data_IF_117911551613
#
_entry.id   IF_117911551613
#
_cell.length_a   1.000
_cell.length_b   1.000
_cell.length_c   1.000
_cell.angle_alpha   90.00
_cell.angle_beta   90.00
_cell.angle_gamma   90.00
#
_symmetry.space_group_name_H-M   'P 1'
#
loop_
_entity.id
_entity.type
_entity.pdbx_description
1 polymer ?
#
# COMPACT_ATOMS: atom_id res chain seq x y z
N UNK A 1 -17.50 17.04 -63.23
CA UNK A 1 -18.60 16.55 -61.60
C UNK A 1 -18.26 15.77 -61.28
N UNK A 2 -17.78 15.58 -60.51
CA UNK A 2 -17.55 14.28 -59.38
C UNK A 2 -17.90 14.25 -58.25
N UNK A 3 -18.82 13.46 -57.48
CA UNK A 3 -19.50 14.05 -56.48
C UNK A 3 -18.33 13.51 -55.13
N UNK A 4 -17.81 14.30 -54.45
CA UNK A 4 -17.37 13.60 -53.21
C UNK A 4 -18.43 12.96 -52.00
N UNK A 5 -18.13 11.84 -51.93
CA UNK A 5 -19.38 11.29 -50.45
C UNK A 5 -17.98 11.59 -49.64
N UNK A 6 -19.22 12.40 -48.58
CA UNK A 6 -18.14 12.05 -47.03
C UNK A 6 -18.77 11.45 -46.48
N UNK A 7 -18.09 10.59 -45.92
CA UNK A 7 -18.52 9.46 -44.81
C UNK A 7 -18.68 10.20 -43.62
N UNK A 8 -19.35 10.42 -43.29
CA UNK A 8 -19.31 10.72 -41.62
C UNK A 8 -19.10 9.23 -40.91
N UNK A 9 -18.04 8.84 -40.16
CA UNK A 9 -17.70 7.97 -39.32
C UNK A 9 -17.70 8.54 -37.96
N UNK A 10 -19.27 8.25 -37.22
CA UNK A 10 -20.03 8.56 -36.05
C UNK A 10 -18.69 7.52 -35.07
N UNK A 11 -18.34 8.36 -33.85
CA UNK A 11 -18.05 7.44 -32.77
C UNK A 11 -18.81 7.19 -31.76
N UNK A 12 -19.16 5.94 -31.97
CA UNK A 12 -20.95 5.19 -31.30
C UNK A 12 -19.61 4.70 -29.90
N UNK A 13 -18.49 5.21 -29.39
CA UNK A 13 -17.90 4.27 -28.38
C UNK A 13 -18.42 5.00 -26.60
N UNK A 14 -18.55 6.51 -26.49
CA UNK A 14 -18.16 7.00 -25.56
C UNK A 14 -20.02 7.01 -24.78
N UNK A 15 -20.90 6.52 -25.28
CA UNK A 15 -22.38 6.45 -24.59
C UNK A 15 -22.79 5.11 -24.23
N UNK A 16 -21.62 3.82 -24.14
CA UNK A 16 -22.27 2.71 -23.33
C UNK A 16 -21.56 3.03 -21.74
N UNK A 17 -20.63 3.70 -21.66
CA UNK A 17 -20.03 3.76 -20.67
C UNK A 17 -20.93 4.61 -19.60
N UNK A 18 -21.40 5.28 -19.98
CA UNK A 18 -22.24 6.37 -19.73
C UNK A 18 -24.05 5.89 -18.79
N UNK A 19 -24.02 4.83 -19.29
CA UNK A 19 -25.74 4.08 -19.32
C UNK A 19 -25.20 2.93 -18.35
N UNK A 20 -23.88 2.71 -17.96
CA UNK A 20 -23.58 2.06 -16.64
C UNK A 20 -23.09 2.62 -15.33
N UNK A 21 -23.12 3.92 -15.03
CA UNK A 21 -22.91 4.79 -14.16
C UNK A 21 -24.79 5.52 -13.58
N UNK A 22 -25.58 4.88 -14.28
CA UNK A 22 -26.97 5.54 -13.89
C UNK A 22 -27.73 4.14 -12.64
N UNK A 23 -26.93 3.24 -12.79
CA UNK A 23 -27.51 2.05 -12.00
C UNK A 23 -27.12 2.69 -10.28
N UNK A 24 -28.39 3.20 -10.24
CA UNK A 24 -28.90 3.31 -8.10
C UNK A 24 -27.70 3.26 -7.97
N UNK A 25 -26.94 4.66 -7.51
CA UNK A 25 -26.65 5.05 -6.45
C UNK A 25 -27.69 5.44 -5.23
N UNK A 26 -27.19 4.75 -4.34
CA UNK A 26 -28.64 4.87 -2.94
C UNK A 26 -28.06 6.17 -2.69
N UNK A 27 -29.47 6.95 -2.98
CA UNK A 27 -29.28 7.77 -2.24
C UNK A 27 -29.31 8.56 -0.76
N UNK A 28 -29.25 7.21 -0.45
CA UNK A 28 -28.75 7.41 1.22
C UNK A 28 -28.00 7.33 2.14
N UNK A 29 -26.63 7.83 1.29
CA UNK A 29 -25.87 8.14 1.83
C UNK A 29 -24.57 9.65 0.70
N UNK A 30 -25.33 10.54 0.92
CA UNK A 30 -25.39 11.94 0.54
C UNK A 30 -24.92 13.20 1.17
N UNK A 31 -25.13 12.83 2.44
CA UNK A 31 -25.03 14.01 3.73
C UNK A 31 -23.93 13.50 4.90
N UNK A 32 -22.70 13.58 4.76
CA UNK A 32 -21.79 13.45 5.83
C UNK A 32 -21.95 13.61 7.41
N UNK A 33 -22.77 14.61 7.57
CA UNK A 33 -22.87 14.64 8.83
C UNK A 33 -24.32 14.02 9.71
N UNK A 34 -24.95 13.46 8.72
CA UNK A 34 -25.99 12.50 9.68
C UNK A 34 -25.98 11.31 9.31
N UNK A 35 -24.97 11.02 9.15
CA UNK A 35 -24.46 9.50 9.10
C UNK A 35 -24.32 8.87 10.36
N UNK A 36 -24.74 7.96 10.39
CA UNK A 36 -24.50 7.35 11.70
C UNK A 36 -23.51 5.91 11.50
N UNK A 37 -23.11 5.15 12.42
CA UNK A 37 -22.65 4.11 12.41
C UNK A 37 -23.47 2.80 11.83
N UNK A 38 -24.73 2.98 12.68
CA UNK A 38 -25.41 2.12 11.96
C UNK A 38 -25.88 1.97 10.29
N UNK A 39 -25.38 2.58 9.73
CA UNK A 39 -26.01 3.01 8.49
C UNK A 39 -25.23 1.68 7.10
N UNK A 40 -23.93 1.51 8.28
CA UNK A 40 -22.60 1.05 7.34
C UNK A 40 -22.75 -0.32 6.98
N UNK A 41 -24.18 -1.43 6.80
CA UNK A 41 -23.68 -2.45 6.89
C UNK A 41 -22.91 -3.63 5.81
N UNK A 42 -21.75 -3.38 6.36
CA UNK A 42 -20.79 -3.98 5.10
C UNK A 42 -19.81 -4.95 6.06
N UNK A 43 -19.06 -5.81 5.06
CA UNK A 43 -18.74 -7.28 5.85
C UNK A 43 -16.79 -6.70 5.66
N UNK A 44 -16.51 -5.27 5.86
CA UNK A 44 -15.06 -4.68 6.28
C UNK A 44 -15.58 -4.01 7.39
N UNK A 45 -14.50 -3.46 8.11
CA UNK A 45 -14.31 -2.85 9.58
C UNK A 45 -14.97 -1.54 9.26
N UNK A 46 -16.24 -1.43 10.26
CA UNK A 46 -16.69 0.20 10.74
C UNK A 46 -16.35 0.60 11.89
N UNK A 47 -15.17 1.74 12.09
CA UNK A 47 -14.33 1.77 13.26
C UNK A 47 -15.08 3.49 13.57
N UNK A 48 -15.46 3.49 14.94
CA UNK A 48 -15.63 4.26 15.79
C UNK A 48 -14.90 4.78 16.58
N UNK A 49 -14.31 5.57 16.54
CA UNK A 49 -12.47 5.91 17.89
C UNK A 49 -13.63 7.23 18.80
N UNK A 50 -13.57 7.13 19.80
CA UNK A 50 -14.26 8.11 21.04
C UNK A 50 -13.10 8.76 21.77
N UNK A 51 -12.82 10.08 21.61
CA UNK A 51 -11.58 10.50 21.69
C UNK A 51 -11.86 12.04 22.36
N UNK A 52 -10.96 12.91 23.64
CA UNK A 52 -11.85 13.90 23.97
C UNK A 52 -11.31 15.17 22.64
N UNK A 53 -12.38 15.71 22.18
CA UNK A 53 -13.01 16.85 21.06
C UNK A 53 -11.60 17.69 20.82
N UNK A 54 -10.85 18.31 21.93
CA UNK A 54 -10.13 19.41 22.04
C UNK A 54 -8.97 19.07 21.89
N UNK A 55 -8.40 17.79 22.22
CA UNK A 55 -6.90 17.52 22.26
C UNK A 55 -6.70 16.40 20.81
N UNK A 56 -8.08 15.76 19.94
CA UNK A 56 -7.97 15.16 18.65
C UNK A 56 -7.46 16.74 18.04
N UNK A 57 -8.63 17.77 17.84
CA UNK A 57 -8.54 18.83 17.31
C UNK A 57 -7.14 19.51 16.97
N UNK A 58 -6.24 19.36 18.47
CA UNK A 58 -5.26 19.70 18.58
C UNK A 58 -4.07 19.17 17.99
N UNK A 59 -4.11 17.36 17.64
CA UNK A 59 -3.32 16.89 17.85
C UNK A 59 -3.13 16.73 16.15
N UNK A 60 -4.92 17.16 15.79
CA UNK A 60 -5.36 17.21 14.00
C UNK A 60 -4.34 18.63 13.26
N UNK A 61 -4.32 19.42 14.07
CA UNK A 61 -3.72 21.02 13.59
C UNK A 61 -2.38 20.74 13.75
N UNK A 62 -1.84 19.85 14.69
CA UNK A 62 -0.67 19.83 15.11
C UNK A 62 0.10 18.36 14.95
N UNK A 63 -0.29 17.88 13.86
CA UNK A 63 0.12 16.83 13.54
C UNK A 63 1.69 16.44 13.00
N UNK A 64 2.70 17.25 12.73
CA UNK A 64 4.04 16.66 13.06
C UNK A 64 4.80 16.91 14.05
N UNK A 65 4.16 17.08 15.61
CA UNK A 65 4.00 17.24 17.06
C UNK A 65 4.32 15.35 17.55
N UNK A 66 4.44 14.91 16.73
CA UNK A 66 3.86 13.44 17.68
C UNK A 66 2.98 13.38 18.37
N UNK A 67 1.60 14.03 18.86
CA UNK A 67 0.98 14.13 20.03
C UNK A 67 0.20 12.35 19.93
N UNK A 68 0.55 12.02 20.88
CA UNK A 68 -0.37 10.14 20.95
C UNK A 68 -1.54 10.68 22.03
N UNK A 69 -2.98 10.16 21.57
CA UNK A 69 -4.17 10.75 22.66
C UNK A 69 -4.29 8.76 23.00
N UNK A 70 -4.87 9.20 23.98
CA UNK A 70 -6.09 7.92 24.52
C UNK A 70 -7.27 7.79 24.03
N UNK A 71 -8.06 6.84 23.38
CA UNK A 71 -9.42 6.73 22.99
C UNK A 71 -9.84 5.44 23.18
N UNK A 72 -10.69 5.64 22.82
CA UNK A 72 -11.82 4.18 22.97
C UNK A 72 -11.96 4.01 21.48
N UNK A 73 -12.14 2.66 21.19
CA UNK A 73 -12.28 2.11 19.64
C UNK A 73 -13.45 0.60 20.00
N UNK A 74 -14.30 1.02 19.16
CA UNK A 74 -15.45 -0.09 18.88
C UNK A 74 -15.14 -0.25 17.14
N UNK A 75 -15.48 -1.71 17.12
CA UNK A 75 -15.24 -1.97 15.46
C UNK A 75 -16.58 -3.18 15.31
N UNK A 76 -16.99 -2.62 13.96
CA UNK A 76 -18.54 -3.76 13.82
C UNK A 76 -17.99 -3.96 12.61
N UNK A 77 -18.73 -5.12 12.08
CA UNK A 77 -18.55 -6.09 10.70
C UNK A 77 -20.28 -6.29 10.55
N UNK A 78 -20.91 -5.73 9.43
CA UNK A 78 -22.16 -6.45 9.29
C UNK A 78 -23.02 -6.11 10.16
N UNK A 79 -22.90 -4.75 10.57
CA UNK A 79 -23.76 -4.54 11.66
C UNK A 79 -23.46 -4.97 13.30
N UNK A 80 -22.63 -5.75 13.37
CA UNK A 80 -22.52 -6.93 15.03
C UNK A 80 -20.71 -6.02 15.05
N UNK A 81 -20.77 -5.62 16.60
CA UNK A 81 -20.18 -5.06 17.40
C UNK A 81 -18.91 -6.66 18.08
N UNK A 82 -18.24 -5.99 17.08
CA UNK A 82 -16.93 -6.95 17.73
C UNK A 82 -16.01 -6.69 18.64
N UNK A 83 -15.00 -5.09 18.66
CA UNK A 83 -14.54 -4.44 19.55
C UNK A 83 -15.34 -3.35 20.09
N UNK A 84 -15.69 -3.50 21.35
CA UNK A 84 -16.08 -2.77 22.55
C UNK A 84 -15.49 -2.03 23.48
N UNK A 85 -15.61 -0.10 23.06
CA UNK A 85 -15.00 0.07 24.03
C UNK A 85 -13.13 -0.09 24.27
N UNK A 86 -12.74 -0.31 23.49
CA UNK A 86 -11.26 -1.23 23.77
C UNK A 86 -10.60 0.09 23.42
N UNK A 87 -9.89 0.34 25.04
CA UNK A 87 -8.96 1.50 24.87
C UNK A 87 -7.30 1.51 24.15
N UNK A 88 -7.46 2.57 23.63
CA UNK A 88 -5.97 2.52 22.50
C UNK A 88 -5.54 3.46 22.06
N UNK A 89 -4.08 3.38 21.75
CA UNK A 89 -3.70 4.84 21.71
C UNK A 89 -3.53 5.31 20.23
N UNK A 90 -4.08 6.73 20.10
CA UNK A 90 -3.69 7.14 18.65
C UNK A 90 -2.94 8.06 18.16
N UNK A 91 -2.49 8.55 17.37
CA UNK A 91 -1.73 9.36 16.20
C UNK A 91 -1.78 9.63 15.16
N UNK A 92 -1.69 10.81 14.78
CA UNK A 92 -1.08 10.88 13.36
C UNK A 92 0.14 10.45 12.84
N UNK A 93 -0.34 9.77 11.66
CA UNK A 93 0.67 9.23 10.95
C UNK A 93 0.74 9.58 9.28
N UNK A 94 2.53 9.42 9.01
CA UNK A 94 2.19 10.06 7.30
C UNK A 94 3.23 11.34 7.23
N UNK A 95 3.88 12.05 6.47
CA UNK A 95 4.91 12.98 6.31
C UNK A 95 3.95 14.09 5.16
N UNK A 96 3.88 13.95 4.07
CA UNK A 96 3.46 14.57 2.90
C UNK A 96 1.85 14.35 3.14
N UNK A 97 1.21 12.81 3.21
CA UNK A 97 0.00 12.64 3.47
C UNK A 97 -0.62 12.90 4.41
N UNK A 98 0.60 13.33 5.46
CA UNK A 98 -0.71 13.96 6.99
C UNK A 98 -0.61 15.50 6.70
N UNK A 99 -0.45 16.18 5.46
CA UNK A 99 -0.61 17.47 4.84
C UNK A 99 -2.18 18.11 4.38
N UNK A 100 -3.15 16.23 3.97
CA UNK A 100 -4.28 16.24 3.56
C UNK A 100 -5.26 16.54 4.90
N UNK A 101 -6.88 16.96 3.94
CA UNK A 101 -8.11 17.22 4.68
C UNK A 101 -7.78 15.96 6.06
N UNK A 102 -8.24 14.99 5.11
CA UNK A 102 -8.22 13.31 5.54
C UNK A 102 -7.18 12.65 6.04
N UNK A 103 -6.17 12.80 7.38
CA UNK A 103 -4.91 12.31 7.67
C UNK A 103 -5.14 10.86 7.88
N UNK A 104 -4.01 9.99 7.88
CA UNK A 104 -3.99 9.13 9.10
C UNK A 104 -3.61 8.53 9.83
N UNK A 105 -4.33 7.81 10.34
CA UNK A 105 -4.04 7.23 12.35
C UNK A 105 -3.21 6.11 12.56
N UNK A 106 -2.22 5.96 13.42
CA UNK A 106 -1.37 4.93 14.21
C UNK A 106 -2.88 4.72 15.23
N UNK A 107 -3.02 3.27 15.48
CA UNK A 107 -4.59 3.20 16.07
C UNK A 107 -3.30 1.52 16.60
N UNK A 108 -3.04 1.85 18.26
CA UNK A 108 -2.41 0.83 18.94
C UNK A 108 -3.08 0.37 20.47
N UNK A 109 -3.48 -0.80 20.50
CA UNK A 109 -3.78 -1.41 21.37
C UNK A 109 -2.68 -1.11 22.60
N UNK A 110 -3.14 -0.99 23.97
CA UNK A 110 -2.43 -0.83 24.97
C UNK A 110 -1.89 -2.02 25.88
N UNK A 111 -0.57 -2.75 25.76
CA UNK A 111 -0.18 -3.90 26.65
C UNK A 111 -0.97 -3.66 28.30
N UNK A 112 -0.57 -2.86 28.94
CA UNK A 112 -0.78 -2.77 29.88
C UNK A 112 -2.52 -2.94 30.45
N UNK A 113 -3.11 -2.51 29.79
CA UNK A 113 -4.78 -2.87 30.23
C UNK A 113 -4.83 -4.32 29.77
N UNK A 114 -4.75 -4.88 30.37
CA UNK A 114 -4.62 -6.65 30.19
C UNK A 114 -6.43 -6.81 30.80
N UNK A 115 -7.29 -6.55 30.24
CA UNK A 115 -8.47 -7.25 30.35
C UNK A 115 -8.32 -8.71 30.53
N UNK A 116 -8.28 -9.46 31.67
CA UNK A 116 -7.98 -10.58 32.32
C UNK A 116 -8.80 -11.68 31.05
N UNK A 117 -9.96 -10.63 29.67
CA UNK A 117 -10.80 -11.55 28.95
C UNK A 117 -9.97 -11.37 27.64
N UNK A 118 -8.64 -11.30 27.66
CA UNK A 118 -7.83 -11.50 26.31
C UNK A 118 -9.03 -11.20 25.13
N UNK A 119 -9.42 -10.11 25.21
CA UNK A 119 -9.92 -9.99 23.51
C UNK A 119 -8.58 -10.19 22.59
N UNK A 120 -8.13 -10.95 22.34
CA UNK A 120 -7.22 -11.13 21.15
C UNK A 120 -8.53 -10.85 20.02
N UNK A 121 -7.79 -9.48 19.65
CA UNK A 121 -8.63 -9.39 18.31
C UNK A 121 -7.90 -9.84 16.94
N UNK A 122 -9.02 -11.04 17.07
CA UNK A 122 -8.42 -11.89 16.12
C UNK A 122 -8.28 -11.14 14.91
N UNK A 123 -7.34 -11.50 14.10
CA UNK A 123 -7.07 -10.68 12.58
C UNK A 123 -7.93 -11.30 11.89
N UNK A 124 -8.79 -12.95 12.22
CA UNK A 124 -9.83 -13.42 11.16
C UNK A 124 -10.83 -12.20 11.40
N UNK A 125 -10.91 -11.20 12.41
CA UNK A 125 -11.70 -10.56 12.57
C UNK A 125 -11.45 -9.09 12.28
N UNK A 126 -10.20 -8.60 11.60
CA UNK A 126 -9.57 -7.50 11.17
C UNK A 126 -9.53 -7.45 9.75
N UNK A 127 -8.38 -8.94 9.43
CA UNK A 127 -8.14 -8.78 8.01
C UNK A 127 -8.56 -10.25 8.03
N UNK A 128 -10.18 -10.63 7.49
CA UNK A 128 -10.49 -11.95 7.57
C UNK A 128 -9.53 -13.10 6.42
N UNK A 129 -8.94 -12.55 5.20
CA UNK A 129 -7.96 -12.95 4.24
C UNK A 129 -6.58 -13.85 4.95
N UNK A 130 -6.05 -13.35 6.15
CA UNK A 130 -4.90 -13.44 6.70
C UNK A 130 -4.39 -14.64 8.12
N UNK A 131 -3.97 -15.18 7.94
CA UNK A 131 -3.36 -15.71 9.23
C UNK A 131 -2.76 -15.10 10.44
N UNK A 132 -3.04 -14.28 10.34
CA UNK A 132 -2.45 -13.69 11.56
C UNK A 132 -3.61 -13.26 12.79
N UNK A 133 -2.91 -14.20 13.42
CA UNK A 133 -3.65 -14.42 15.28
C UNK A 133 -3.62 -13.10 16.23
N UNK A 134 -3.21 -12.42 15.57
CA UNK A 134 -2.81 -10.91 17.33
C UNK A 134 -2.10 -9.77 16.73
N UNK A 135 -2.74 -8.94 16.33
CA UNK A 135 -2.23 -7.45 16.01
C UNK A 135 -2.49 -6.57 17.53
N UNK A 136 -1.12 -6.41 17.65
CA UNK A 136 -0.84 -4.74 18.54
C UNK A 136 -1.19 -3.57 18.17
N UNK A 137 -1.44 -3.20 16.94
CA UNK A 137 -1.07 -2.02 16.18
C UNK A 137 -1.48 -2.02 14.57
N UNK A 138 -2.47 -0.95 14.29
CA UNK A 138 -3.11 -0.88 12.58
C UNK A 138 -2.59 0.54 12.22
N UNK A 139 -2.44 1.03 11.21
CA UNK A 139 -3.05 2.18 10.17
C UNK A 139 -4.16 2.30 9.96
N UNK A 140 -4.87 3.51 9.89
CA UNK A 140 -6.25 3.67 9.32
C UNK A 140 -5.24 4.40 8.46
N UNK A 141 -5.11 4.32 7.23
CA UNK A 141 -4.67 4.87 5.61
C UNK A 141 -5.66 6.03 5.18
N UNK A 142 -5.22 6.83 5.11
CA UNK A 142 -5.84 7.93 4.21
C UNK A 142 -5.65 7.50 2.30
N UNK A 143 -4.91 6.76 1.91
CA UNK A 143 -4.54 6.33 0.59
C UNK A 143 -3.21 6.71 -0.08
N UNK A 144 -2.70 7.74 1.19
CA UNK A 144 -1.74 8.47 0.52
C UNK A 144 -1.61 9.46 -0.50
N UNK A 145 -0.27 9.78 -1.43
CA UNK A 145 -0.51 10.11 -2.68
C UNK A 145 -1.93 10.04 -3.91
N UNK A 146 -2.79 8.98 -3.47
CA UNK A 146 -3.65 8.32 -3.96
C UNK A 146 -5.24 9.27 -3.59
N UNK A 147 -5.00 9.71 -2.57
CA UNK A 147 -6.54 10.06 -1.80
C UNK A 147 -6.98 11.26 -2.46
N UNK A 148 -6.28 12.05 -3.38
CA UNK A 148 -6.86 12.75 -4.07
C UNK A 148 -6.90 12.64 -5.99
N UNK A 149 -7.66 11.45 -5.91
CA UNK A 149 -7.83 10.45 -7.18
C UNK A 149 -8.81 8.80 -7.22
N UNK A 150 -8.19 7.94 -6.82
CA UNK A 150 -8.66 6.98 -6.85
C UNK A 150 -9.09 6.32 -5.46
N UNK A 151 -8.07 6.53 -4.23
CA UNK A 151 -8.42 5.57 -2.92
C UNK A 151 -7.83 4.08 -2.72
N UNK A 152 -7.81 3.86 -4.59
CA UNK A 152 -7.49 2.03 -4.46
C UNK A 152 -6.14 1.67 -5.19
N UNK A 153 -4.97 2.48 -5.08
CA UNK A 153 -4.46 2.37 -6.13
C UNK A 153 -3.35 1.35 -5.41
N UNK A 154 -2.74 2.55 -3.68
CA UNK A 154 -2.03 1.74 -3.11
C UNK A 154 -2.39 -0.23 -3.03
N UNK A 155 -3.62 -0.31 -2.45
CA UNK A 155 -4.13 -1.42 -2.21
C UNK A 155 -4.37 -2.72 -3.32
N UNK A 156 -4.75 -1.82 -4.24
CA UNK A 156 -4.79 -2.68 -5.88
C UNK A 156 -3.36 -3.49 -6.18
N UNK A 157 -2.31 -2.65 -6.07
CA UNK A 157 -1.26 -3.13 -6.51
C UNK A 157 -0.61 -4.43 -4.88
N UNK A 158 -1.20 -3.93 -3.86
CA UNK A 158 -1.04 -4.73 -2.33
C UNK A 158 -1.86 -6.13 -2.86
N UNK A 159 -2.97 -6.44 -3.78
CA UNK A 159 -3.27 -7.51 -3.99
C UNK A 159 -2.77 -7.73 -5.04
N UNK A 160 -2.39 -7.62 -6.26
CA UNK A 160 -1.62 -7.67 -7.18
C UNK A 160 -0.16 -8.66 -6.47
N UNK A 161 0.13 -8.42 -5.71
CA UNK A 161 1.53 -8.95 -5.07
C UNK A 161 1.36 -10.43 -4.71
N UNK A 162 0.04 -10.37 -4.09
CA UNK A 162 -0.62 -11.63 -3.34
C UNK A 162 -1.19 -12.32 -4.23
N UNK A 163 -1.95 -11.75 -5.02
CA UNK A 163 -2.04 -12.96 -5.94
C UNK A 163 -1.13 -13.61 -7.04
N UNK A 164 -0.31 -13.02 -7.28
CA UNK A 164 1.46 -13.28 -8.37
C UNK A 164 1.59 -14.35 -7.22
N UNK A 165 1.89 -14.42 -5.87
CA UNK A 165 2.33 -15.73 -5.14
C UNK A 165 3.43 -15.62 -5.17
N UNK A 166 4.37 -13.46 -5.05
CA UNK A 166 5.11 -13.34 -4.85
C UNK A 166 5.92 -14.14 -3.49
N UNK A 167 7.51 -14.32 -3.15
CA UNK A 167 7.66 -13.98 -2.13
C UNK A 167 8.32 -13.18 -1.11
N UNK A 168 7.31 -12.37 -0.96
CA UNK A 168 7.46 -10.80 -0.56
C UNK A 168 6.70 -10.48 0.84
N UNK A 169 7.42 -9.98 1.93
CA UNK A 169 6.15 -9.36 2.99
C UNK A 169 5.57 -7.92 2.75
N UNK A 170 4.49 -7.54 3.28
CA UNK A 170 3.39 -7.15 2.94
C UNK A 170 3.24 -6.29 3.48
N UNK A 171 2.63 -5.09 3.55
CA UNK A 171 1.50 -4.36 4.43
C UNK A 171 0.32 -4.87 4.44
N UNK A 172 -0.34 -5.94 4.77
CA UNK A 172 -1.87 -6.66 4.38
C UNK A 172 -2.79 -4.87 4.66
N UNK A 173 -4.39 -5.28 3.95
CA UNK A 173 -4.87 -3.95 3.56
C UNK A 173 -6.41 -4.71 4.10
N UNK A 174 -7.81 -4.09 4.37
CA UNK A 174 -8.98 -4.20 4.43
C UNK A 174 -9.15 -2.44 4.15
N UNK A 175 -10.25 -2.24 3.68
CA UNK A 175 -11.71 -0.55 3.58
C UNK A 175 -11.85 -1.24 5.06
N UNK A 176 -12.04 0.50 5.37
CA UNK A 176 -12.38 0.91 6.55
C UNK A 176 -13.43 2.08 6.28
N UNK A 177 -14.58 2.10 7.29
CA UNK A 177 -15.73 3.21 7.22
C UNK A 177 -15.01 3.70 8.42
N UNK A 178 -14.20 4.75 8.41
CA UNK A 178 -13.98 5.51 9.70
C UNK A 178 -15.00 6.42 10.42
N UNK A 179 -15.23 6.18 12.05
CA UNK A 179 -16.02 7.86 12.35
C UNK A 179 -15.16 7.96 13.50
N UNK A 180 -14.96 9.32 13.90
CA UNK A 180 -14.46 9.93 15.42
C UNK A 180 -15.88 10.73 15.81
N UNK A 181 -15.68 9.89 17.18
CA UNK A 181 -17.03 10.42 18.32
C UNK A 181 -18.19 10.29 17.56
N UNK A 182 -18.49 9.70 16.67
CA UNK A 182 -19.93 9.04 16.01
C UNK A 182 -20.42 9.79 14.76
N UNK A 183 -18.98 10.77 14.78
CA UNK A 183 -19.34 11.80 13.31
C UNK A 183 -18.42 11.17 12.03
N UNK A 184 -18.65 10.44 11.04
CA UNK A 184 -18.30 10.24 9.93
C UNK A 184 -16.65 11.05 9.69
N UNK A 185 -15.52 9.93 9.43
CA UNK A 185 -14.42 10.65 9.08
C UNK A 185 -14.01 10.20 8.24
N UNK A 186 -14.43 9.20 7.55
CA UNK A 186 -13.91 9.13 6.11
C UNK A 186 -13.72 7.50 5.41
N UNK A 187 -13.72 7.09 4.53
CA UNK A 187 -13.27 5.63 3.76
C UNK A 187 -12.00 6.11 3.80
N UNK A 188 -11.24 4.37 4.62
CA UNK A 188 -9.49 4.75 4.90
C UNK A 188 -9.30 3.39 4.54
N UNK A 189 -7.96 2.74 4.68
CA UNK A 189 -7.72 1.48 4.33
C UNK A 189 -6.88 0.91 5.96
N UNK A 190 -7.51 0.02 6.65
CA UNK A 190 -6.91 -0.58 7.84
C UNK A 190 -5.76 -1.52 6.99
N UNK A 191 -4.40 -1.11 7.76
CA UNK A 191 -3.60 -2.05 7.53
C UNK A 191 -2.40 -2.11 8.28
N UNK A 192 -2.05 -3.41 8.43
CA UNK A 192 -0.89 -3.83 9.31
C UNK A 192 0.20 -3.10 8.83
N UNK A 193 1.07 -3.01 10.26
CA UNK A 193 1.97 -2.24 10.12
C UNK A 193 3.60 -3.31 9.59
N UNK A 194 4.29 -2.56 8.92
CA UNK A 194 5.87 -2.73 8.33
C UNK A 194 6.83 -2.66 9.41
N UNK A 195 6.46 -2.29 10.52
CA UNK A 195 7.77 -1.92 12.08
C UNK A 195 7.55 -3.53 12.62
N UNK A 196 8.61 -3.08 13.74
CA UNK A 196 9.19 -4.08 14.62
C UNK A 196 7.59 -4.63 15.04
N UNK A 197 6.39 -3.93 15.55
CA UNK A 197 5.27 -4.40 15.89
C UNK A 197 4.59 -5.29 14.93
N UNK A 198 4.09 -4.71 13.81
CA UNK A 198 3.66 -5.93 12.76
C UNK A 198 4.44 -6.92 12.24
N UNK A 199 6.03 -6.98 12.46
CA UNK A 199 6.95 -8.08 11.89
C UNK A 199 6.92 -9.09 12.99
N UNK A 200 6.87 -8.66 14.68
CA UNK A 200 6.68 -9.77 15.75
C UNK A 200 5.19 -10.39 15.43
N UNK A 201 4.48 -9.73 14.99
CA UNK A 201 2.69 -10.26 14.58
C UNK A 201 2.99 -11.44 14.05
N UNK A 202 3.24 -11.02 12.58
CA UNK A 202 2.87 -11.91 11.19
C UNK A 202 4.12 -12.95 11.40
N UNK A 203 5.14 -12.88 12.54
CA UNK A 203 6.56 -14.73 12.07
C UNK A 203 6.12 -14.75 13.68
N UNK A 204 5.04 -14.27 14.54
CA UNK A 204 4.52 -14.89 16.08
C UNK A 204 6.52 -14.80 16.76
N UNK A 205 7.36 -13.98 16.48
CA UNK A 205 8.74 -14.05 16.84
C UNK A 205 8.42 -12.64 18.22
N UNK A 206 9.68 -12.50 18.90
CA UNK A 206 9.87 -11.42 20.03
C UNK A 206 10.10 -10.27 19.04
N UNK A 207 9.84 -8.99 19.48
CA UNK A 207 10.50 -7.69 19.22
C UNK A 207 11.53 -7.50 19.36
N UNK A 208 12.57 -8.36 20.15
CA UNK A 208 13.68 -8.37 20.17
C UNK A 208 14.70 -9.06 19.24
N UNK A 209 13.93 -9.73 19.13
CA UNK A 209 14.88 -11.02 17.49
C UNK A 209 14.75 -10.03 16.59
N UNK A 210 14.34 -8.68 16.26
CA UNK A 210 13.83 -8.60 14.90
C UNK A 210 15.23 -7.40 14.67
N UNK A 211 15.79 -7.55 14.24
CA UNK A 211 16.41 -6.15 13.65
C UNK A 211 16.47 -5.71 12.18
N UNK A 212 16.10 -4.04 12.20
CA UNK A 212 15.10 -3.26 11.19
C UNK A 212 15.78 -2.19 11.18
N UNK A 213 15.95 -1.98 9.33
CA UNK A 213 16.40 -0.76 8.54
C UNK A 213 14.88 -0.17 7.53
N UNK A 214 15.20 0.80 7.70
CA UNK A 214 14.88 1.75 6.50
C UNK A 214 15.46 2.42 5.82
N UNK A 215 14.93 2.81 3.86
CA UNK A 215 15.74 3.74 3.53
C UNK A 215 14.61 4.77 3.51
N UNK A 216 15.00 6.37 3.66
CA UNK A 216 13.91 7.06 3.14
C UNK A 216 14.59 8.13 2.24
N UNK A 217 13.91 9.10 1.56
CA UNK A 217 14.47 9.92 1.08
C UNK A 217 15.34 10.59 1.44
N UNK A 218 16.62 10.94 1.29
CA UNK A 218 16.82 11.05 -0.49
C UNK A 218 17.55 9.83 -0.81
N UNK A 219 17.22 8.74 0.27
CA UNK A 219 18.11 7.15 0.20
C UNK A 219 18.99 7.18 1.10
N UNK A 220 18.76 7.90 2.26
CA UNK A 220 19.34 7.83 3.81
C UNK A 220 18.76 6.31 4.19
N UNK A 221 20.12 5.43 5.12
CA UNK A 221 19.55 4.48 5.59
C UNK A 221 19.45 5.23 7.44
N UNK A 222 18.43 4.69 8.05
CA UNK A 222 17.39 4.91 9.36
C UNK A 222 17.57 3.29 9.64
N UNK A 223 18.44 2.98 10.91
CA UNK A 223 18.37 1.98 11.63
C UNK A 223 17.52 1.79 12.89
N UNK A 224 16.28 1.47 12.60
CA UNK A 224 15.02 1.48 13.51
C UNK A 224 15.13 0.48 14.56
N UNK A 225 15.74 -1.00 14.90
CA UNK A 225 15.69 -1.72 15.70
C UNK A 225 16.48 -2.43 15.96
N UNK A 226 16.89 -3.39 16.60
CA UNK A 226 17.43 -4.83 16.69
C UNK A 226 19.27 -4.39 16.97
N UNK A 227 19.73 -5.71 15.58
CA UNK A 227 21.18 -5.36 15.80
C UNK A 227 21.52 -4.37 14.90
N UNK A 228 22.14 -3.44 15.59
CA UNK A 228 22.98 -2.18 14.88
C UNK A 228 24.08 -2.74 14.06
N UNK A 229 24.96 -3.63 14.73
CA UNK A 229 26.18 -3.46 13.65
C UNK A 229 25.72 -4.66 12.26
N UNK A 230 25.17 -5.70 12.86
CA UNK A 230 24.53 -6.25 11.89
C UNK A 230 24.00 -5.88 10.41
N UNK A 231 23.54 -4.39 10.62
CA UNK A 231 23.15 -3.08 9.51
C UNK A 231 24.12 -3.11 8.95
N UNK A 232 25.24 -2.32 9.71
CA UNK A 232 26.69 -1.99 9.44
C UNK A 232 27.20 -2.94 8.56
N UNK A 233 27.23 -4.27 9.32
CA UNK A 233 28.14 -5.17 8.22
C UNK A 233 27.66 -5.68 6.93
N UNK A 234 26.12 -5.73 6.78
CA UNK A 234 25.38 -5.73 5.35
C UNK A 234 25.67 -4.43 4.94
N UNK A 235 25.89 -3.15 5.09
CA UNK A 235 26.08 -1.94 4.11
C UNK A 235 27.64 -2.26 3.85
N UNK A 236 28.90 -2.17 4.73
CA UNK A 236 30.16 -2.42 4.31
C UNK A 236 30.34 -3.85 3.25
N UNK A 237 29.28 -4.49 3.15
CA UNK A 237 29.28 -5.83 2.74
C UNK A 237 28.79 -5.11 0.73
N UNK A 238 28.01 -4.28 1.23
CA UNK A 238 27.50 -3.39 -0.28
C UNK A 238 28.81 -2.82 -1.09
N UNK A 239 29.10 -2.17 0.20
CA UNK A 239 30.58 -1.19 0.13
C UNK A 239 31.36 -1.61 -0.44
N UNK A 240 31.90 -2.98 -0.09
CA UNK A 240 33.07 -3.79 -0.13
C UNK A 240 32.87 -4.72 -1.36
N UNK A 241 31.94 -4.87 -2.06
CA UNK A 241 30.96 -5.82 -3.17
C UNK A 241 31.09 -6.92 -2.65
N UNK A 242 31.06 -7.67 -1.10
CA UNK A 242 31.54 -9.09 -0.87
C UNK A 242 30.21 -9.71 -1.67
N UNK A 243 30.16 -10.01 -2.37
CA UNK A 243 29.56 -11.26 -3.22
C UNK A 243 28.93 -12.30 -2.01
N UNK A 244 30.20 -13.14 -1.61
CA UNK A 244 30.02 -14.09 -0.90
C UNK A 244 29.04 -14.21 0.70
N UNK A 245 29.36 -12.87 1.26
CA UNK A 245 28.50 -12.45 2.62
C UNK A 245 27.30 -12.30 1.95
N UNK A 246 27.05 -11.53 1.36
CA UNK A 246 25.92 -10.87 0.46
C UNK A 246 24.78 -12.06 0.35
N UNK A 247 25.23 -13.24 -0.10
CA UNK A 247 24.43 -14.19 -0.56
C UNK A 247 24.21 -14.77 0.37
N UNK A 248 24.93 -14.99 1.51
CA UNK A 248 23.96 -15.74 2.95
C UNK A 248 22.89 -15.11 3.49
N UNK A 249 23.42 -13.59 3.37
CA UNK A 249 22.64 -12.92 4.68
C UNK A 249 21.12 -12.10 4.28
N UNK A 250 21.42 -12.81 2.42
CA UNK A 250 19.93 -11.86 1.85
C UNK A 250 18.89 -12.94 1.42
N UNK A 251 17.51 -12.96 1.77
CA UNK A 251 16.87 -14.33 1.38
C UNK A 251 16.52 -13.61 -0.23
N UNK A 252 17.55 -14.37 -0.99
CA UNK A 252 17.52 -14.32 -2.62
C UNK A 252 16.00 -14.58 -3.02
N UNK A 253 15.15 -15.25 -2.56
CA UNK A 253 13.96 -15.24 -3.36
C UNK A 253 13.33 -14.02 -2.93
N UNK A 254 12.98 -13.27 -1.69
CA UNK A 254 11.94 -12.64 -1.58
C UNK A 254 13.03 -11.28 -2.09
N UNK A 255 14.44 -11.15 -2.05
CA UNK A 255 14.74 -9.94 -3.16
C UNK A 255 14.05 -9.93 -4.64
N UNK A 256 14.58 -10.92 -5.25
CA UNK A 256 14.25 -11.22 -6.83
C UNK A 256 12.57 -10.85 -6.76
N UNK A 257 11.54 -11.53 -6.15
CA UNK A 257 10.39 -10.87 -6.26
C UNK A 257 10.18 -9.37 -5.74
N UNK A 258 10.79 -9.38 -4.84
CA UNK A 258 10.74 -7.45 -4.71
C UNK A 258 11.31 -6.24 -5.56
N UNK A 259 12.45 -7.01 -6.25
CA UNK A 259 12.85 -5.94 -7.24
C UNK A 259 12.09 -6.47 -8.51
N UNK A 260 11.66 -7.49 -8.51
CA UNK A 260 10.51 -7.78 -10.11
C UNK A 260 9.29 -6.94 -9.84
N UNK A 261 8.58 -6.80 -8.59
CA UNK A 261 6.91 -6.42 -8.59
C UNK A 261 7.66 -4.28 -8.78
N UNK A 262 8.77 -4.04 -8.13
CA UNK A 262 8.97 -2.65 -7.78
C UNK A 262 8.99 -2.09 -9.30
N UNK A 263 10.14 -2.98 -10.02
CA UNK A 263 10.60 -2.38 -11.30
C UNK A 263 9.33 -2.49 -12.41
N UNK A 264 8.47 -3.57 -12.44
CA UNK A 264 7.09 -3.85 -13.29
C UNK A 264 6.43 -2.74 -12.64
N UNK A 265 5.94 -3.00 -11.88
CA UNK A 265 4.51 -1.51 -11.32
C UNK A 265 5.48 -0.03 -11.94
N UNK A 266 6.42 -0.28 -12.45
CA UNK A 266 7.52 1.20 -12.24
C UNK A 266 6.47 1.87 -10.99
N UNK A 267 7.26 1.42 -9.72
CA UNK A 267 7.28 2.33 -8.38
C UNK A 267 8.44 3.50 -8.22
N UNK A 268 7.89 4.96 -8.95
CA UNK A 268 8.90 5.98 -8.90
C UNK A 268 10.09 6.46 -7.93
N UNK A 269 8.89 6.31 -6.70
CA UNK A 269 9.38 6.66 -5.35
C UNK A 269 10.24 5.49 -4.77
N UNK A 270 10.33 4.79 -4.97
CA UNK A 270 11.25 3.77 -4.88
C UNK A 270 12.76 3.13 -5.89
N UNK A 271 13.99 3.28 -5.76
CA UNK A 271 14.50 2.78 -4.40
C UNK A 271 14.72 3.84 -2.89
N UNK A 272 14.72 4.96 -3.45
CA UNK A 272 15.44 6.03 -2.81
C UNK A 272 14.44 6.47 -1.51
N UNK A 273 13.09 5.82 -1.77
CA UNK A 273 12.22 6.09 -0.64
C UNK A 273 11.32 4.84 -0.36
N UNK A 274 10.82 4.48 0.84
CA UNK A 274 9.94 3.46 1.00
C UNK A 274 10.13 1.79 0.89
N UNK A 275 11.70 1.51 1.32
CA UNK A 275 12.47 0.87 1.36
C UNK A 275 12.57 -0.04 2.81
N UNK A 276 11.93 -1.01 3.13
CA UNK A 276 12.23 -1.61 4.80
C UNK A 276 12.92 -2.95 4.55
N UNK A 277 13.90 -3.27 5.52
CA UNK A 277 14.72 -4.60 5.45
C UNK A 277 14.21 -4.84 6.96
N UNK A 278 14.31 -6.08 6.93
CA UNK A 278 14.61 -6.70 8.51
C UNK A 278 15.22 -8.05 8.45
N UNK A 279 15.82 -8.55 9.48
CA UNK A 279 16.28 -9.98 9.52
C UNK A 279 15.23 -10.55 10.95
N UNK A 280 15.43 -11.82 11.00
CA UNK A 280 15.00 -12.19 12.62
C UNK A 280 16.23 -12.84 13.12
N UNK A 281 16.75 -12.56 14.34
CA UNK A 281 17.89 -13.16 14.62
C UNK A 281 18.87 -13.33 14.22
N UNK A 282 19.49 -14.60 13.61
CA UNK A 282 20.22 -14.92 12.34
C UNK A 282 20.07 -14.76 10.70
N UNK A 283 18.59 -15.24 10.53
CA UNK A 283 17.96 -15.49 9.33
C UNK A 283 18.36 -14.27 8.40
N UNK A 284 18.43 -14.69 7.27
CA UNK A 284 18.66 -13.71 6.19
C UNK A 284 17.82 -12.46 6.05
N UNK A 285 18.13 -11.35 5.64
CA UNK A 285 17.65 -10.16 5.95
C UNK A 285 16.10 -10.62 4.69
N UNK A 286 14.84 -9.87 4.96
CA UNK A 286 13.94 -9.82 4.01
C UNK A 286 13.55 -8.34 3.59
N UNK A 287 12.59 -8.20 2.81
CA UNK A 287 12.44 -7.11 2.17
C UNK A 287 10.86 -6.90 2.19
N UNK A 288 10.35 -5.78 2.54
CA UNK A 288 8.55 -5.36 2.67
C UNK A 288 8.33 -4.53 1.82
N UNK A 289 6.85 -4.80 0.60
CA UNK A 289 6.55 -4.18 0.22
C UNK A 289 5.19 -3.25 0.96
N UNK A 290 5.49 -1.65 0.81
CA UNK A 290 4.62 -0.72 1.14
C UNK A 290 4.21 0.04 0.72
N UNK A 291 3.69 1.04 0.39
CA UNK A 291 3.32 2.23 0.18
C UNK A 291 3.54 2.43 -1.56
N UNK A 292 2.30 1.79 -2.22
CA UNK A 292 2.83 1.80 -3.41
C UNK A 292 2.04 3.13 -4.33
N UNK A 293 1.62 4.15 -3.92
CA UNK A 293 0.48 4.89 -4.42
C UNK A 293 1.28 5.88 -5.32
N UNK A 294 2.99 5.91 -5.33
CA UNK A 294 3.31 6.18 -6.99
C UNK A 294 3.66 5.10 -7.92
N UNK A 295 3.17 3.85 -7.73
CA UNK A 295 2.90 2.97 -8.50
C UNK A 295 1.95 3.32 -10.05
N UNK A 296 3.11 3.15 -11.24
CA UNK A 296 2.49 3.57 -12.55
C UNK A 296 2.17 5.03 -12.94
N UNK A 297 2.55 5.50 -12.52
CA UNK A 297 2.24 6.91 -12.27
C UNK A 297 2.94 7.58 -13.33
N UNK A 298 4.85 7.80 -13.57
CA UNK A 298 5.05 8.08 -14.61
C UNK A 298 6.39 6.58 -15.21
N UNK A 299 7.28 7.60 -16.69
CA UNK A 299 8.29 6.14 -16.71
C UNK A 299 7.30 5.27 -17.50
N UNK A 300 6.16 4.97 -17.27
CA UNK A 300 5.52 3.58 -17.59
C UNK A 300 5.82 3.25 -18.99
N UNK A 301 6.49 3.34 -20.07
CA UNK A 301 7.14 3.05 -21.29
C UNK A 301 8.19 2.53 -21.23
N UNK A 302 8.97 2.58 -19.96
CA UNK A 302 10.64 2.19 -19.60
C UNK A 302 10.69 0.92 -19.18
N UNK A 303 11.54 0.35 -19.83
CA UNK A 303 12.18 -1.14 -19.68
C UNK A 303 12.35 -1.22 -17.84
N UNK A 304 11.85 -2.37 -17.30
CA UNK A 304 12.18 -2.84 -15.59
C UNK A 304 13.22 -2.12 -15.36
N UNK A 305 14.55 -2.93 -15.41
CA UNK A 305 15.95 -2.81 -15.16
C UNK A 305 16.23 -1.33 -15.60
N UNK A 306 15.85 -0.30 -15.80
CA UNK A 306 16.04 0.83 -16.24
C UNK A 306 16.10 1.47 -14.96
N UNK A 307 15.16 1.23 -13.90
CA UNK A 307 15.04 1.81 -12.41
C UNK A 307 16.22 1.81 -11.97
N UNK A 308 16.67 -0.23 -12.29
CA UNK A 308 17.93 -0.09 -11.32
C UNK A 308 19.59 0.32 -11.89
N UNK A 309 19.39 0.07 -13.29
CA UNK A 309 20.57 0.27 -14.07
C UNK A 309 20.80 1.89 -14.27
N UNK A 310 19.73 2.84 -14.43
CA UNK A 310 19.92 4.29 -13.77
C UNK A 310 19.06 5.09 -13.55
N UNK A 311 19.32 4.88 -11.49
CA UNK A 311 17.90 5.21 -10.91
C UNK A 311 17.97 6.98 -10.94
N UNK A 312 18.82 7.61 -11.37
CA UNK A 312 18.68 9.25 -11.11
C UNK A 312 17.90 9.68 -12.33
N UNK A 313 18.14 8.47 -13.83
CA UNK A 313 17.25 8.93 -14.79
C UNK A 313 15.82 9.03 -14.64
N UNK A 314 15.37 7.56 -14.06
CA UNK A 314 14.40 6.88 -13.68
C UNK A 314 13.38 7.38 -12.45
N UNK A 315 14.04 7.62 -11.40
CA UNK A 315 13.74 8.45 -10.27
C UNK A 315 12.92 9.37 -10.16
N UNK A 316 11.91 10.16 -9.31
CA UNK A 316 11.81 11.18 -9.40
C UNK A 316 12.47 12.30 -8.96
N UNK A 317 13.63 11.30 -7.96
CA UNK A 317 14.49 12.23 -7.14
C UNK A 317 16.07 12.12 -7.41
N UNK A 318 17.30 13.03 -7.45
CA UNK A 318 18.54 12.79 -8.10
C UNK A 318 19.20 12.07 -6.98
N UNK A 319 19.10 10.79 -6.17
CA UNK A 319 19.64 10.42 -5.63
C UNK A 319 21.19 9.60 -6.03
N UNK A 320 22.25 9.88 -5.62
CA UNK A 320 23.59 9.80 -5.90
C UNK A 320 23.75 8.42 -5.30
N UNK A 321 23.81 7.60 -4.80
CA UNK A 321 24.08 6.08 -4.11
C UNK A 321 22.83 5.71 -3.67
N UNK A 322 22.70 4.35 -3.97
CA UNK A 322 21.26 3.92 -3.08
C UNK A 322 21.75 2.56 -2.92
N UNK A 323 21.70 2.06 -1.39
CA UNK A 323 22.41 0.45 -1.40
C UNK A 323 21.16 -0.83 -1.89
N UNK A 324 20.13 -0.57 -2.45
CA UNK A 324 19.37 -1.12 -3.24
C UNK A 324 20.11 -1.62 -4.55
N UNK A 325 20.25 -0.45 -5.26
CA UNK A 325 20.68 -0.60 -6.65
C UNK A 325 22.10 -1.32 -7.00
N UNK A 326 22.96 -1.00 -5.98
CA UNK A 326 24.39 -1.26 -5.36
C UNK A 326 24.22 -2.91 -5.38
N UNK A 327 23.31 -3.50 -4.25
CA UNK A 327 23.44 -4.85 -3.92
C UNK A 327 22.60 -5.59 -5.19
N UNK A 328 22.01 -5.16 -5.44
CA UNK A 328 21.43 -5.67 -7.28
C UNK A 328 22.02 -5.73 -8.16
N UNK A 329 23.27 -4.49 -8.24
CA UNK A 329 24.36 -4.90 -9.83
C UNK A 329 25.30 -5.80 -8.92
N UNK A 330 25.54 -5.89 -7.63
CA UNK A 330 26.24 -6.61 -7.25
C UNK A 330 25.88 -8.06 -7.71
N UNK A 331 24.99 -8.77 -7.14
CA UNK A 331 24.27 -9.80 -7.39
C UNK A 331 24.02 -10.04 -8.71
N UNK A 332 23.70 -9.47 -9.67
CA UNK A 332 23.04 -9.29 -10.87
C UNK A 332 24.64 -9.97 -11.65
N UNK A 333 25.92 -9.81 -11.24
CA UNK A 333 27.23 -10.49 -11.88
C UNK A 333 27.22 -11.86 -11.49
N UNK A 334 26.28 -12.26 -10.41
CA UNK A 334 26.85 -13.85 -10.33
C UNK A 334 25.76 -14.51 -11.26
N UNK A 335 26.28 -15.37 -11.80
CA UNK A 335 25.42 -16.38 -13.38
C UNK A 335 24.04 -17.00 -12.26
N UNK A 336 24.51 -17.35 -10.92
CA UNK A 336 23.67 -18.02 -10.80
C UNK A 336 22.42 -17.14 -10.24
N UNK A 337 22.76 -16.44 -9.40
CA UNK A 337 21.79 -14.95 -9.06
C UNK A 337 21.02 -14.35 -10.62
N UNK A 338 21.60 -14.00 -11.86
CA UNK A 338 21.03 -13.74 -12.54
C UNK A 338 20.28 -14.78 -13.31
N UNK A 339 20.91 -15.85 -13.30
CA UNK A 339 19.86 -16.71 -14.00
C UNK A 339 18.45 -17.29 -13.38
N UNK A 340 18.57 -17.29 -11.79
CA UNK A 340 17.31 -16.81 -11.11
C UNK A 340 16.42 -16.24 -11.25
N UNK A 341 16.99 -14.93 -11.45
CA UNK A 341 16.61 -13.37 -11.75
C UNK A 341 15.42 -13.56 -12.70
N UNK A 342 16.24 -13.96 -14.00
CA UNK A 342 16.14 -14.07 -15.13
C UNK A 342 14.79 -14.77 -15.67
N UNK A 343 14.98 -16.03 -14.92
CA UNK A 343 13.67 -17.48 -14.96
C UNK A 343 12.65 -16.79 -14.17
N UNK A 344 12.88 -16.29 -12.66
CA UNK A 344 11.30 -15.76 -12.34
C UNK A 344 10.66 -14.63 -12.93
N UNK A 345 11.58 -13.85 -13.46
CA UNK A 345 10.67 -12.54 -14.32
C UNK A 345 10.01 -13.19 -15.58
N UNK A 346 10.87 -14.09 -16.52
CA UNK A 346 9.84 -14.64 -17.44
C UNK A 346 9.19 -15.77 -16.94
N UNK A 347 8.95 -16.31 -15.80
CA UNK A 347 7.73 -17.20 -15.31
C UNK A 347 6.89 -16.13 -15.02
N UNK A 348 6.56 -14.86 -14.10
CA UNK A 348 5.77 -14.00 -13.78
C UNK A 348 5.20 -13.42 -14.97
N UNK A 349 5.60 -13.14 -16.05
CA UNK A 349 5.61 -12.43 -17.27
C UNK A 349 4.47 -13.15 -18.17
N UNK A 350 5.29 -14.76 -18.46
CA UNK A 350 4.66 -15.40 -19.15
C UNK A 350 3.49 -16.38 -18.53
N UNK A 351 3.44 -16.69 -17.42
CA UNK A 351 2.09 -16.99 -16.25
C UNK A 351 1.14 -15.69 -16.11
N UNK A 352 1.25 -14.86 -16.95
CA UNK A 352 0.38 -13.83 -16.67
C UNK A 352 -0.09 -13.10 -15.25
N UNK A 353 0.94 -13.49 -14.19
CA UNK A 353 0.74 -13.36 -13.13
C UNK A 353 0.51 -11.46 -12.93
N UNK A 354 1.15 -10.85 -13.48
CA UNK A 354 1.26 -9.07 -13.78
C UNK A 354 -0.01 -8.88 -15.07
N UNK A 355 -0.87 -9.27 -15.58
CA UNK A 355 -1.77 -8.98 -16.39
C UNK A 355 -2.57 -7.58 -16.22
N UNK A 356 -3.06 -6.84 -17.11
CA UNK A 356 -3.94 -5.84 -17.23
C UNK A 356 -5.34 -6.25 -16.32
N UNK A 357 -5.49 -7.38 -17.22
CA UNK A 357 -7.09 -7.94 -17.11
C UNK A 357 -6.93 -8.83 -15.46
N UNK A 358 -6.21 -9.35 -14.76
CA UNK A 358 -6.22 -9.28 -13.48
C UNK A 358 -5.93 -8.27 -12.66
N UNK A 359 -5.33 -7.16 -12.39
CA UNK A 359 -5.69 -5.63 -12.30
C UNK A 359 -6.26 -5.40 -12.62
N UNK A 360 -7.24 -5.46 -13.58
CA UNK A 360 -8.35 -4.73 -13.85
C UNK A 360 -9.47 -5.15 -12.87
N UNK A 361 -9.27 -6.65 -12.17
CA UNK A 361 -10.10 -7.83 -12.19
C UNK A 361 -10.17 -6.96 -10.36
N UNK A 362 -9.24 -6.57 -9.69
CA UNK A 362 -8.67 -6.05 -8.72
C UNK A 362 -9.09 -4.72 -8.50
N UNK A 363 -9.14 -4.28 -8.97
CA UNK A 363 -9.81 -2.67 -9.37
C UNK A 363 -11.05 -2.50 -9.31
N UNK A 364 -11.76 -3.34 -9.68
CA UNK A 364 -13.27 -3.49 -9.68
C UNK A 364 -13.65 -4.18 -8.58
N UNK A 365 -13.10 -5.06 -7.96
CA UNK A 365 -13.33 -5.23 -6.51
C UNK A 365 -13.37 -4.59 -5.63
N UNK A 366 -12.12 -4.33 -5.72
CA UNK A 366 -12.23 -2.90 -4.37
C UNK A 366 -13.01 -1.58 -4.63
N UNK A 367 -13.04 -1.09 -6.07
CA UNK A 367 -14.47 -0.30 -6.63
C UNK A 367 -15.29 -0.54 -6.32
N UNK A 368 -15.85 -1.71 -6.44
CA UNK A 368 -17.56 -2.03 -6.20
C UNK A 368 -17.54 -2.45 -4.21
N UNK A 369 -16.52 -2.18 -3.35
CA UNK A 369 -16.35 -2.75 -2.22
C UNK A 369 -16.70 -1.01 -2.03
N UNK A 370 -16.47 -0.16 -2.13
CA UNK A 370 -16.56 0.76 -1.38
C UNK A 370 -17.81 2.32 -2.14
N UNK A 371 -17.72 1.48 -3.33
CA UNK A 371 -18.58 2.74 -4.89
C UNK A 371 -19.76 3.17 -3.80
N UNK A 372 -20.52 2.08 -3.23
CA UNK A 372 -22.11 3.22 -2.61
C UNK A 372 -21.97 3.80 -1.70
N UNK A 373 -20.54 4.12 -0.78
CA UNK A 373 -19.76 5.17 0.41
C UNK A 373 -19.20 6.14 -0.43
N UNK A 374 -19.22 6.35 -1.33
CA UNK A 374 -18.27 7.46 -2.22
C UNK A 374 -19.02 8.69 -2.06
N UNK A 375 -20.38 8.52 -2.52
CA UNK A 375 -21.11 10.19 -2.14
C UNK A 375 -20.36 10.68 -1.09
N UNK A 376 -20.97 9.95 0.31
CA UNK A 376 -20.66 10.41 1.39
C UNK A 376 -19.21 11.07 1.64
N UNK A 377 -18.10 10.05 1.19
CA UNK A 377 -17.08 10.68 1.31
C UNK A 377 -16.57 12.05 0.50
N UNK A 378 -16.68 11.90 -0.73
CA UNK A 378 -17.20 13.31 -1.79
C UNK A 378 -17.64 14.56 -1.15
N UNK A 379 -18.47 13.89 -0.36
CA UNK A 379 -19.40 15.75 0.58
C UNK A 379 -18.55 16.14 1.55
N UNK A 380 -18.08 15.41 2.52
CA UNK A 380 -16.97 15.17 3.40
C UNK A 380 -15.66 15.85 2.82
N UNK A 381 -14.83 15.63 1.96
CA UNK A 381 -13.90 15.95 1.05
C UNK A 381 -14.14 15.91 -0.62
N UNK A 382 -14.20 17.19 -0.92
CA UNK A 382 -14.15 17.59 -2.20
C UNK A 382 -12.48 17.55 -2.99
N UNK A 383 -11.98 16.49 -2.52
CA UNK A 383 -10.28 16.67 -2.96
C UNK A 383 -10.15 15.97 -4.60
N UNK A 384 -11.54 14.82 -4.53
CA UNK A 384 -11.72 14.19 -6.30
C UNK A 384 -12.39 15.01 -6.51
N UNK A 385 -13.27 15.62 -6.26
CA UNK A 385 -14.49 16.45 -7.38
C UNK A 385 -16.18 16.06 -7.21
N UNK A 386 -15.78 14.77 -7.97
CA UNK A 386 -17.23 14.11 -8.05
C UNK A 386 -17.00 12.42 -8.35
N UNK A 387 -17.99 11.90 -8.43
CA UNK A 387 -18.04 10.32 -8.39
C UNK A 387 -18.08 9.82 -10.29
N UNK A 388 -17.84 11.27 -10.97
CA UNK A 388 -17.47 11.04 -12.56
C UNK A 388 -15.78 11.22 -12.29
N UNK A 389 -15.85 12.05 -11.62
CA UNK A 389 -13.81 12.24 -11.54
C UNK A 389 -13.31 10.82 -10.71
N UNK A 390 -14.01 10.71 -9.78
CA UNK A 390 -13.54 9.53 -9.33
C UNK A 390 -13.20 8.06 -10.12
N UNK A 391 -14.49 7.89 -10.60
CA UNK A 391 -14.51 6.72 -12.01
C UNK A 391 -13.87 6.89 -13.23
N UNK A 392 -13.22 8.12 -13.45
CA UNK A 392 -12.35 8.77 -14.50
C UNK A 392 -10.73 8.55 -14.07
N UNK A 393 -10.47 8.56 -13.11
CA UNK A 393 -9.34 8.21 -12.41
C UNK A 393 -8.86 6.45 -12.54
N UNK A 394 -10.45 6.13 -11.95
CA UNK A 394 -10.24 4.35 -11.82
C UNK A 394 -10.10 4.15 -13.57
N UNK A 395 -10.50 4.56 -14.46
CA UNK A 395 -10.08 3.90 -15.91
C UNK A 395 -8.85 4.48 -16.44
N UNK A 396 -8.41 5.74 -16.04
CA UNK A 396 -7.59 5.89 -16.43
C UNK A 396 -5.96 5.23 -14.94
N UNK A 397 -6.46 4.24 -14.26
CA UNK A 397 -5.43 3.91 -14.01
C UNK A 397 -5.42 2.65 -14.71
N UNK A 398 -6.50 2.32 -14.96
CA UNK A 398 -6.52 0.80 -15.95
C UNK A 398 -5.72 1.24 -17.31
N UNK A 399 -5.78 1.93 -17.91
CA UNK A 399 -5.24 2.42 -19.24
C UNK A 399 -3.88 2.13 -18.78
N UNK A 400 -3.27 2.95 -17.64
CA UNK A 400 -2.14 3.12 -17.78
C UNK A 400 -1.63 1.45 -16.87
N UNK A 401 -1.97 0.92 -16.79
CA UNK A 401 -1.39 -0.18 -16.35
C UNK A 401 -0.86 -1.09 -17.48
N UNK A 402 -2.40 -0.97 -18.18
CA UNK A 402 -2.40 -1.77 -19.89
C UNK A 402 -1.34 -1.71 -20.45
N UNK A 403 -1.24 -0.52 -20.71
CA UNK A 403 0.28 0.44 -20.98
C UNK A 403 1.31 -0.02 -21.03
N UNK A 404 1.68 -0.11 -19.61
CA UNK A 404 2.64 -0.73 -18.51
C UNK A 404 3.03 -2.30 -19.37
N UNK A 405 1.88 -3.18 -19.18
CA UNK A 405 2.25 -4.45 -19.74
C UNK A 405 2.45 -4.38 -20.83
N UNK A 406 2.08 -3.64 -21.82
CA UNK A 406 2.42 -3.78 -23.46
C UNK A 406 3.49 -3.29 -23.13
N UNK A 407 3.88 -2.42 -22.74
CA UNK A 407 5.62 -1.53 -23.20
C UNK A 407 6.41 -2.58 -22.64
N UNK A 408 6.06 -3.43 -21.51
CA UNK A 408 7.31 -4.84 -21.34
C UNK A 408 7.06 -5.60 -22.15
N UNK A 409 6.02 -6.16 -22.88
CA UNK A 409 6.12 -7.19 -24.13
C UNK A 409 6.72 -6.88 -25.03
N UNK A 410 6.58 -5.58 -25.56
CA UNK A 410 7.30 -4.97 -26.53
C UNK A 410 8.95 -5.22 -26.50
N UNK A 411 9.30 -5.43 -25.34
CA UNK A 411 10.77 -5.19 -24.33
C UNK A 411 11.04 -6.44 -24.19
N UNK A 412 10.37 -7.20 -24.93
CA UNK A 412 10.96 -8.82 -24.94
C UNK A 412 12.01 -9.43 -25.91
N UNK A 413 13.31 -9.82 -25.71
CA UNK A 413 13.58 -10.38 -24.72
C UNK A 413 14.46 -9.95 -24.05
N UNK A 414 14.08 -9.74 -22.34
CA UNK A 414 14.48 -8.10 -21.81
C UNK A 414 16.48 -8.79 -21.06
N UNK A 415 16.80 -10.43 -21.51
CA UNK A 415 17.86 -10.45 -21.06
C UNK A 415 18.26 -11.42 -22.28
#
# INVERSE_FOLDING_TARGET
MKKFLLCFFVIGTSLTSCSKFNESLNDDFTNANEALVSDFNTPFPVINITVNQNEFDNMYLNYTEGIELEAFLNLYRNNELLISDELVEIEIKGTESATYNLKSLGVKFDDTFKNENNIVVSPSNLLPHHSIEKIKAFRLRNSGNDFKKTLLKDISYTQLAINAGLDVDLTYYEPAIVFINNSFSGIMNLRTEGNTNGISRLNDVKKGAITLAKINDPGEVEKKDGDFDRIDNFLNAIEEENLSYLKQDIDINNFIDYIIFHTYISNVDWPYNNVRFYAIEDEPFRFIIYDLDWANTRKIDKHPLAFINNPTKYSAKDAIKNPITDLFTILYQDSEFKNLFNSRYQYLVNSNAFSSEKFNAILDHNYNNIKQYMPIHLDKYNDIGSMIEWFRNIELLKENFKKREESINDLSPLF
#
